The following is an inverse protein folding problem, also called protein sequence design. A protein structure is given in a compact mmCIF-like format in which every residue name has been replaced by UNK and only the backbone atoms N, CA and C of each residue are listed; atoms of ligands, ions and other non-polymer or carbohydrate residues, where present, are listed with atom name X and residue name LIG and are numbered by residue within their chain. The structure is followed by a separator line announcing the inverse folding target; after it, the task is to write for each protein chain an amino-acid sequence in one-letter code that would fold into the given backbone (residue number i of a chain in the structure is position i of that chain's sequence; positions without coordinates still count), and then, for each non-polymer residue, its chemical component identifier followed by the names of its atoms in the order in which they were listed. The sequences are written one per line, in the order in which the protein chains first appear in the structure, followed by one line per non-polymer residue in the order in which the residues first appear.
data_IF_285384668712
#
_entry.id   IF_285384668712
#
_cell.length_a   1.000
_cell.length_b   1.000
_cell.length_c   1.000
_cell.angle_alpha   90.00
_cell.angle_beta   90.00
_cell.angle_gamma   90.00
#
_symmetry.space_group_name_H-M   'P 1'
#
loop_
_entity.id
_entity.type
_entity.pdbx_description
1 polymer ?
#
# COMPACT_ATOMS: atom_id res chain seq x y z
N UNK A 1 -59.39 -21.41 -28.63
CA UNK A 1 -57.90 -21.34 -29.45
C UNK A 1 -57.41 -19.91 -28.30
N UNK A 2 -56.56 -20.09 -27.72
CA UNK A 2 -56.29 -18.82 -27.12
C UNK A 2 -54.30 -18.71 -26.92
N UNK A 3 -54.49 -17.27 -27.49
CA UNK A 3 -52.99 -16.55 -28.01
C UNK A 3 -52.43 -16.53 -27.12
N UNK A 4 -50.98 -16.62 -26.77
CA UNK A 4 -50.00 -16.01 -26.31
C UNK A 4 -50.08 -14.55 -25.84
N UNK A 5 -49.87 -13.56 -24.74
CA UNK A 5 -49.50 -12.72 -24.89
C UNK A 5 -48.07 -12.36 -24.06
N UNK A 6 -47.25 -11.75 -24.69
CA UNK A 6 -45.83 -11.71 -24.62
C UNK A 6 -45.41 -10.73 -22.92
N UNK A 7 -44.70 -11.58 -22.40
CA UNK A 7 -44.70 -10.64 -21.05
C UNK A 7 -43.40 -9.70 -21.83
N UNK A 8 -43.87 -8.13 -20.82
CA UNK A 8 -43.07 -7.02 -21.44
C UNK A 8 -43.14 -6.05 -20.07
N UNK A 9 -41.83 -5.93 -20.16
CA UNK A 9 -41.25 -4.90 -19.61
C UNK A 9 -41.06 -4.33 -18.07
N UNK A 10 -39.74 -4.60 -17.16
CA UNK A 10 -39.21 -3.79 -16.20
C UNK A 10 -37.94 -4.56 -15.62
N UNK A 11 -36.70 -4.26 -16.06
CA UNK A 11 -35.30 -4.45 -15.11
C UNK A 11 -35.35 -2.82 -15.01
N UNK A 12 -34.21 -2.41 -13.60
CA UNK A 12 -32.91 -3.18 -13.66
C UNK A 12 -32.85 -4.03 -12.36
N UNK A 13 -31.33 -4.63 -12.11
CA UNK A 13 -31.47 -5.33 -11.04
C UNK A 13 -30.23 -3.59 -10.38
N UNK A 14 -30.54 -4.16 -8.69
CA UNK A 14 -30.24 -3.49 -7.48
C UNK A 14 -28.83 -3.08 -7.94
N UNK A 15 -28.85 -1.72 -8.48
CA UNK A 15 -27.06 -0.87 -7.94
C UNK A 15 -26.47 -1.39 -6.77
N UNK A 16 -26.11 -2.42 -6.80
CA UNK A 16 -24.63 -2.72 -6.29
C UNK A 16 -23.35 -1.67 -6.23
N UNK A 17 -23.94 -0.58 -5.57
CA UNK A 17 -23.25 0.42 -5.44
C UNK A 17 -21.16 0.42 -5.41
N UNK A 18 -20.64 -0.31 -6.72
CA UNK A 18 -19.38 -0.10 -6.34
C UNK A 18 -18.58 0.45 -5.74
N UNK A 19 -18.61 -0.11 -4.46
CA UNK A 19 -17.33 0.58 -3.28
C UNK A 19 -16.54 0.63 -3.97
N UNK A 20 -15.71 2.22 -4.07
CA UNK A 20 -14.66 2.50 -4.52
C UNK A 20 -13.32 2.11 -3.88
N UNK A 21 -12.85 0.81 -5.06
CA UNK A 21 -11.77 -0.03 -4.37
C UNK A 21 -10.88 1.11 -3.71
N UNK A 22 -10.58 0.81 -2.36
CA UNK A 22 -9.92 2.08 -1.78
C UNK A 22 -8.48 1.75 -2.42
N UNK A 23 -8.53 2.45 -3.32
CA UNK A 23 -6.58 2.43 -3.76
C UNK A 23 -5.84 2.67 -2.99
N UNK A 24 -5.64 1.18 -2.48
CA UNK A 24 -4.01 1.23 -1.22
C UNK A 24 -3.03 1.94 -1.79
N UNK A 25 -2.66 3.10 -1.37
CA UNK A 25 -1.67 4.05 -2.19
C UNK A 25 -0.50 3.11 -2.51
N UNK A 26 -0.53 3.09 -3.82
CA UNK A 26 0.10 2.17 -4.53
C UNK A 26 1.95 2.19 -3.64
N UNK A 27 2.14 0.70 -3.17
CA UNK A 27 3.10 0.72 -2.56
C UNK A 27 4.16 1.27 -3.18
N UNK A 28 4.85 2.69 -2.34
CA UNK A 28 5.32 3.29 -2.93
C UNK A 28 6.92 2.40 -3.06
N UNK A 29 8.07 2.84 -3.98
CA UNK A 29 8.56 2.49 -4.30
C UNK A 29 9.57 1.82 -3.33
N UNK A 30 9.92 0.52 -2.92
CA UNK A 30 10.95 -0.35 -2.15
C UNK A 30 11.79 0.69 -2.05
N UNK A 31 12.30 0.44 -0.72
CA UNK A 31 13.63 0.55 -0.79
C UNK A 31 14.83 0.95 -1.89
N UNK A 32 15.00 -0.51 -2.32
CA UNK A 32 15.82 -1.14 -3.20
C UNK A 32 15.62 -0.38 -4.68
N UNK A 33 14.56 0.55 -5.19
CA UNK A 33 14.33 1.30 -6.17
C UNK A 33 14.87 2.50 -6.39
N UNK A 34 15.20 2.92 -4.60
CA UNK A 34 15.43 4.50 -4.57
C UNK A 34 16.45 4.80 -4.71
N UNK A 35 17.04 5.61 -5.37
CA UNK A 35 18.61 5.98 -5.47
C UNK A 35 18.72 6.67 -3.99
N UNK A 36 19.48 6.28 -3.35
CA UNK A 36 20.18 7.19 -2.20
C UNK A 36 19.96 6.35 -0.68
N UNK A 37 19.59 4.97 -0.96
CA UNK A 37 20.02 4.08 -0.10
C UNK A 37 21.28 4.33 1.13
N UNK A 38 21.13 4.10 2.21
CA UNK A 38 22.39 3.99 3.18
C UNK A 38 22.34 3.12 3.55
N UNK A 39 23.43 2.12 3.63
CA UNK A 39 23.48 0.44 4.31
C UNK A 39 24.52 1.14 5.52
N UNK A 40 23.75 0.80 7.00
CA UNK A 40 24.94 1.20 7.76
C UNK A 40 24.88 -0.21 9.12
N UNK A 41 25.91 -0.63 9.21
CA UNK A 41 26.47 -1.78 9.70
C UNK A 41 26.83 -1.48 10.93
N UNK A 42 26.29 -1.97 12.15
CA UNK A 42 26.37 -1.39 13.82
C UNK A 42 27.49 -2.44 14.31
N UNK A 43 28.06 -1.77 15.05
CA UNK A 43 29.05 -2.57 16.11
C UNK A 43 28.59 -4.51 16.56
N UNK A 44 26.87 -4.26 17.16
CA UNK A 44 26.32 -5.39 17.29
C UNK A 44 25.48 -6.46 16.34
N UNK A 45 26.55 -6.07 15.10
CA UNK A 45 26.41 -7.04 13.70
C UNK A 45 24.97 -6.77 13.48
N UNK A 46 24.18 -5.70 13.26
CA UNK A 46 23.17 -5.39 13.17
C UNK A 46 23.40 -4.51 11.99
N UNK A 47 22.20 -4.66 10.51
CA UNK A 47 22.24 -4.17 9.87
C UNK A 47 21.52 -3.86 9.03
N UNK A 48 21.29 -2.00 9.26
CA UNK A 48 19.98 -1.30 8.78
C UNK A 48 20.22 -0.44 7.57
N UNK A 49 19.51 -0.62 6.64
CA UNK A 49 19.02 -0.07 5.01
C UNK A 49 18.24 1.27 5.71
N UNK A 50 18.31 2.25 5.00
CA UNK A 50 17.54 3.77 5.37
C UNK A 50 17.77 4.36 3.95
N UNK A 51 16.33 5.15 3.79
CA UNK A 51 16.48 5.89 2.56
C UNK A 51 17.43 7.35 3.05
N UNK A 52 17.90 8.10 1.75
CA UNK A 52 18.60 9.48 1.93
C UNK A 52 18.07 10.37 2.62
N UNK A 53 16.63 10.65 2.60
CA UNK A 53 15.82 11.69 2.86
C UNK A 53 15.12 10.55 4.36
N UNK A 54 15.92 9.99 5.27
CA UNK A 54 15.09 9.62 6.36
C UNK A 54 14.83 10.70 7.29
N UNK A 55 14.02 10.86 8.21
CA UNK A 55 14.01 11.89 9.38
C UNK A 55 15.19 11.90 10.29
N UNK A 56 16.06 12.61 10.48
CA UNK A 56 17.44 12.85 12.32
C UNK A 56 16.60 12.11 13.31
N UNK A 57 15.54 12.58 13.41
CA UNK A 57 15.10 12.27 14.72
C UNK A 57 14.26 10.83 14.49
N UNK A 58 14.18 10.06 13.79
CA UNK A 58 13.97 9.00 13.55
C UNK A 58 15.25 8.46 13.51
N UNK A 59 15.87 8.63 12.95
CA UNK A 59 16.92 7.89 12.99
C UNK A 59 17.89 7.35 14.08
N UNK A 60 18.19 8.76 14.80
CA UNK A 60 18.11 8.66 16.38
C UNK A 60 17.69 7.80 17.30
N UNK A 61 16.41 7.45 16.58
CA UNK A 61 15.52 6.60 17.49
C UNK A 61 15.92 5.20 17.80
N UNK A 62 15.73 4.89 16.25
CA UNK A 62 16.66 3.71 15.71
C UNK A 62 18.04 3.28 16.03
N UNK A 63 18.66 4.06 16.54
CA UNK A 63 20.27 3.94 16.45
C UNK A 63 20.25 3.78 17.65
N UNK A 64 19.49 4.27 18.77
CA UNK A 64 19.75 4.10 20.60
C UNK A 64 18.63 2.85 20.68
N UNK A 65 18.26 2.57 20.11
CA UNK A 65 17.40 1.45 19.97
C UNK A 65 18.20 0.06 19.50
N UNK A 66 18.98 0.08 18.57
CA UNK A 66 20.23 -0.98 18.30
C UNK A 66 21.33 -0.27 18.86
N UNK A 67 21.99 0.34 19.13
CA UNK A 67 23.25 0.07 19.80
C UNK A 67 22.92 0.86 21.03
N UNK A 68 23.53 0.40 22.58
CA UNK A 68 23.25 1.11 23.73
C UNK A 68 24.84 2.15 23.97
#
# INVERSE_FOLDING_TARGET
MTIPVSPSAGAPPVASSARPKSVLPAKGPTLEERPGVIEIDFANGVHVRVDAFVNEKALRRVAAALGT
#
